data_IF_846092836326
#
_entry.id   IF_846092836326
#
_cell.length_a   1.000
_cell.length_b   1.000
_cell.length_c   1.000
_cell.angle_alpha   90.00
_cell.angle_beta   90.00
_cell.angle_gamma   90.00
#
_symmetry.space_group_name_H-M   'P 1'
#
loop_
_entity.id
_entity.type
_entity.pdbx_description
1 polymer ?
#
# COMPACT_ATOMS: atom_id res chain seq x y z
N UNK A 1 18.06 -20.78 6.97
CA UNK A 1 17.80 -19.53 6.43
C UNK A 1 16.91 -18.59 7.45
N UNK A 2 16.73 -18.07 8.77
CA UNK A 2 15.46 -17.20 9.04
C UNK A 2 14.79 -16.67 8.49
N UNK A 3 13.83 -17.17 8.14
CA UNK A 3 12.61 -16.57 7.20
C UNK A 3 11.75 -15.50 8.64
N UNK A 4 11.57 -14.29 7.62
CA UNK A 4 10.84 -13.36 8.01
C UNK A 4 9.53 -13.65 8.39
N UNK A 5 8.37 -13.28 9.35
CA UNK A 5 7.06 -13.65 8.71
C UNK A 5 6.59 -12.01 9.47
N UNK A 6 5.19 -12.05 8.65
CA UNK A 6 4.36 -10.95 8.96
C UNK A 6 2.90 -11.28 9.35
N UNK A 7 2.10 -11.04 10.10
CA UNK A 7 0.67 -11.16 10.22
C UNK A 7 -0.27 -10.88 9.55
N UNK A 8 -1.66 -11.32 8.88
CA UNK A 8 -2.62 -10.91 8.54
C UNK A 8 -3.27 -10.95 9.96
N UNK A 9 -3.58 -9.37 10.28
CA UNK A 9 -4.53 -8.86 11.58
C UNK A 9 -5.66 -8.95 11.25
N UNK A 10 -6.49 -9.03 10.39
CA UNK A 10 -7.97 -9.01 10.37
C UNK A 10 -8.69 -9.75 8.99
N UNK A 11 -10.21 -10.13 8.92
CA UNK A 11 -10.37 -10.53 7.56
C UNK A 11 -10.50 -11.54 7.55
N UNK A 12 -10.85 -12.61 6.63
CA UNK A 12 -11.11 -13.61 5.56
C UNK A 12 -9.58 -14.32 6.38
N UNK A 13 -8.66 -13.81 6.12
CA UNK A 13 -7.25 -15.05 6.48
C UNK A 13 -6.72 -14.35 7.89
N UNK A 14 -7.18 -13.99 8.71
CA UNK A 14 -6.55 -13.80 9.97
C UNK A 14 -5.81 -14.68 10.66
N UNK A 15 -4.55 -14.11 11.22
CA UNK A 15 -3.69 -14.85 11.69
C UNK A 15 -2.99 -16.04 10.92
N UNK A 16 -2.97 -15.87 9.60
CA UNK A 16 -1.99 -16.24 8.87
C UNK A 16 -0.58 -15.77 8.84
N UNK A 17 0.74 -16.31 8.57
CA UNK A 17 1.42 -16.09 8.59
C UNK A 17 1.90 -15.92 7.11
N UNK A 18 2.56 -14.98 6.73
CA UNK A 18 2.82 -14.66 5.56
C UNK A 18 4.66 -14.49 5.49
N UNK A 19 5.52 -14.67 4.47
CA UNK A 19 7.14 -15.42 4.74
C UNK A 19 7.09 -14.21 3.71
N UNK A 20 8.34 -13.22 4.35
CA UNK A 20 9.51 -12.33 2.96
C UNK A 20 10.75 -12.51 3.37
N UNK A 21 11.44 -11.88 2.63
CA UNK A 21 12.87 -12.10 2.17
C UNK A 21 13.41 -10.95 2.99
N UNK A 22 14.63 -11.67 3.56
CA UNK A 22 15.48 -10.28 4.43
C UNK A 22 16.61 -9.89 3.08
N UNK A 23 16.10 -8.49 2.98
CA UNK A 23 16.02 -7.58 2.18
C UNK A 23 16.99 -5.87 2.83
N UNK A 24 18.38 -5.83 2.58
CA UNK A 24 18.15 -5.04 3.02
C UNK A 24 16.88 -3.58 2.89
N UNK A 25 16.58 -2.78 3.94
CA UNK A 25 15.67 -1.28 3.76
C UNK A 25 13.95 -1.73 3.73
N UNK A 26 14.09 -3.21 3.52
CA UNK A 26 12.44 -4.00 3.62
C UNK A 26 12.31 -4.33 4.86
N UNK A 27 11.46 -3.20 5.63
CA UNK A 27 10.87 -3.48 7.37
C UNK A 27 9.46 -3.10 6.70
N UNK A 28 8.52 -4.72 7.29
CA UNK A 28 7.49 -4.98 7.08
C UNK A 28 6.37 -3.49 8.53
N UNK A 29 5.63 -3.09 7.76
CA UNK A 29 4.80 -2.57 9.10
C UNK A 29 4.16 -2.98 9.72
N UNK A 30 4.54 -2.63 11.17
CA UNK A 30 4.09 -3.42 12.19
C UNK A 30 2.47 -3.73 12.24
N UNK A 31 2.34 -4.49 13.47
CA UNK A 31 0.75 -5.11 13.65
C UNK A 31 -0.18 -3.79 13.85
N UNK A 32 0.65 -2.90 15.28
CA UNK A 32 0.26 -1.78 15.88
C UNK A 32 -0.35 -1.21 14.62
N UNK A 33 0.92 -0.91 13.18
CA UNK A 33 0.62 0.44 12.83
C UNK A 33 -0.40 -0.06 11.37
N UNK A 34 -0.45 -1.10 11.17
CA UNK A 34 -1.86 -1.89 10.34
C UNK A 34 -3.08 -1.97 11.20
N UNK A 35 -2.92 -2.12 12.33
CA UNK A 35 -4.28 -2.04 12.75
C UNK A 35 -4.88 -0.55 12.56
N UNK A 36 -4.19 0.49 13.17
CA UNK A 36 -4.47 1.54 13.15
C UNK A 36 -4.68 1.99 11.62
N UNK A 37 -3.90 1.54 11.03
CA UNK A 37 -4.52 2.46 8.98
C UNK A 37 -5.71 1.39 8.89
N UNK A 38 -5.96 0.04 9.09
CA UNK A 38 -6.90 -0.30 8.43
C UNK A 38 -8.44 -0.11 9.08
N UNK A 39 -8.21 0.53 10.50
CA UNK A 39 -9.09 0.95 11.00
C UNK A 39 -10.00 2.67 10.74
N UNK A 40 -8.84 3.18 10.02
CA UNK A 40 -9.07 4.22 9.04
C UNK A 40 -9.87 4.08 7.75
N UNK A 41 -9.33 2.80 7.16
CA UNK A 41 -9.53 2.39 5.71
C UNK A 41 -11.17 1.38 6.00
N UNK A 42 -11.02 1.24 7.19
CA UNK A 42 -12.61 0.59 7.44
C UNK A 42 -14.00 0.88 6.80
N UNK A 43 -14.23 2.42 6.50
CA UNK A 43 -15.30 2.64 5.45
C UNK A 43 -15.18 2.76 3.81
N UNK A 44 -13.44 2.21 3.63
CA UNK A 44 -13.56 2.38 2.08
C UNK A 44 -12.56 1.14 1.80
N UNK A 45 -13.12 0.29 2.46
CA UNK A 45 -11.99 -1.11 2.09
C UNK A 45 -12.49 -2.06 1.46
N UNK A 46 -14.10 -2.07 1.54
CA UNK A 46 -14.97 -3.26 0.91
C UNK A 46 -15.49 -2.41 -0.68
N UNK A 47 -15.30 -3.85 -1.39
CA UNK A 47 -14.94 -3.51 -3.11
C UNK A 47 -14.41 -2.34 -3.54
N UNK A 48 -13.39 -2.12 -2.77
CA UNK A 48 -12.32 -0.99 -3.45
C UNK A 48 -11.37 -1.79 -4.37
N UNK A 49 -10.41 -1.18 -5.58
CA UNK A 49 -9.20 -1.74 -5.82
C UNK A 49 -8.09 -0.96 -4.31
N UNK A 50 -7.27 -1.98 -4.36
CA UNK A 50 -6.27 -1.46 -3.75
C UNK A 50 -4.66 -1.42 -4.20
N UNK A 51 -4.20 -0.59 -4.55
CA UNK A 51 -3.20 -0.36 -5.04
C UNK A 51 -1.52 -0.52 -3.75
N UNK A 52 -0.71 -1.52 -3.73
CA UNK A 52 0.47 -1.48 -2.82
C UNK A 52 1.40 -0.86 -3.66
N UNK A 53 1.76 0.62 -3.74
CA UNK A 53 2.49 0.37 -4.74
C UNK A 53 3.96 0.42 -4.64
N UNK A 54 4.16 0.19 -3.43
CA UNK A 54 5.98 -0.08 -2.28
C UNK A 54 5.38 -1.26 -2.06
N UNK A 55 5.58 -2.78 -2.72
CA UNK A 55 4.83 -3.69 -1.74
C UNK A 55 5.69 -4.55 -1.13
N UNK A 56 6.99 -4.57 -0.99
CA UNK A 56 7.65 -5.15 -0.11
C UNK A 56 7.65 -6.63 0.10
N UNK A 57 6.95 -6.74 1.15
CA UNK A 57 6.71 -7.80 1.90
C UNK A 57 5.25 -8.06 1.33
N UNK A 58 4.22 -7.45 1.07
CA UNK A 58 3.03 -7.27 0.29
C UNK A 58 1.80 -7.58 1.50
N UNK A 59 2.37 -6.70 3.00
CA UNK A 59 1.51 -6.90 3.87
C UNK A 59 -0.04 -5.88 3.88
N UNK A 60 0.42 -5.14 3.20
CA UNK A 60 -0.92 -3.53 2.97
C UNK A 60 -1.77 -4.54 2.01
N UNK A 61 -0.99 -4.60 0.89
CA UNK A 61 -2.01 -5.46 -0.16
C UNK A 61 -3.08 -6.45 0.05
N UNK A 62 -2.02 -7.38 0.96
CA UNK A 62 -2.70 -9.10 1.64
C UNK A 62 -3.65 -8.46 2.36
N UNK A 63 -3.23 -7.59 3.40
CA UNK A 63 -4.42 -7.32 4.36
C UNK A 63 -5.89 -6.67 3.97
N UNK A 64 -5.74 -5.76 2.84
CA UNK A 64 -6.51 -5.50 2.09
C UNK A 64 -7.61 -6.77 1.62
N UNK A 65 -6.73 -7.36 0.66
CA UNK A 65 -8.00 -8.01 0.63
C UNK A 65 -8.41 -9.44 1.50
N UNK A 66 -7.47 -9.49 2.67
CA UNK A 66 -8.47 -10.29 3.61
C UNK A 66 -9.27 -9.58 4.25
N UNK A 67 -9.74 -8.14 4.73
CA UNK A 67 -10.30 -7.42 5.06
C UNK A 67 -11.41 -6.85 3.79
N UNK A 68 -11.79 -7.37 2.54
CA UNK A 68 -12.53 -7.80 1.52
C UNK A 68 -12.91 -6.32 0.23
N UNK A 69 -11.42 -6.12 0.01
CA UNK A 69 -10.74 -5.24 -1.13
C UNK A 69 -11.60 -6.24 -1.95
N UNK A 70 -12.17 -5.70 -3.77
CA UNK A 70 -11.92 -6.82 -4.62
C UNK A 70 -10.68 -7.37 -5.16
N UNK A 71 -10.17 -6.37 -5.43
CA UNK A 71 -8.49 -6.23 -5.66
C UNK A 71 -7.68 -6.15 -5.59
N UNK A 72 -6.57 -6.89 -5.23
CA UNK A 72 -4.94 -5.97 -5.01
C UNK A 72 -4.24 -6.12 -6.36
N UNK A 73 -3.39 -4.67 -6.58
CA UNK A 73 -2.30 -4.72 -7.21
C UNK A 73 -0.74 -4.20 -7.00
N UNK A 74 -0.04 -5.06 -6.70
CA UNK A 74 1.46 -5.05 -6.49
C UNK A 74 2.72 -4.49 -7.09
N UNK A 75 2.84 -3.17 -7.08
CA UNK A 75 3.96 -2.90 -7.47
C UNK A 75 5.88 -3.22 -6.93
N UNK A 76 6.42 -3.77 -7.19
CA UNK A 76 7.83 -3.96 -6.94
C UNK A 76 9.01 -4.27 -7.75
N UNK A 77 9.85 -3.57 -7.36
CA UNK A 77 11.10 -3.81 -7.91
C UNK A 77 12.08 -4.75 -8.16
N UNK A 78 11.88 -5.42 -6.40
CA UNK A 78 12.91 -6.55 -6.43
C UNK A 78 12.63 -7.59 -6.72
N UNK A 79 13.01 -8.22 -7.58
CA UNK A 79 12.64 -9.73 -7.95
C UNK A 79 12.23 -11.02 -6.88
N UNK A 80 13.37 -11.05 -6.05
CA UNK A 80 12.85 -11.70 -4.56
C UNK A 80 11.61 -11.37 -3.79
N UNK A 81 11.54 -10.08 -3.35
CA UNK A 81 10.31 -9.81 -2.58
C UNK A 81 8.88 -10.19 -3.83
N UNK A 82 8.67 -9.79 -4.92
CA UNK A 82 7.72 -9.64 -5.90
C UNK A 82 7.80 -11.49 -5.66
N UNK A 83 8.77 -12.64 -6.16
CA UNK A 83 8.42 -14.19 -6.00
C UNK A 83 7.63 -14.22 -4.70
N UNK A 84 8.07 -13.94 -3.89
CA UNK A 84 7.56 -13.84 -2.06
C UNK A 84 6.08 -13.50 -2.19
N UNK A 85 5.67 -12.72 -2.61
CA UNK A 85 4.44 -12.05 -2.26
C UNK A 85 3.49 -13.02 -3.36
N UNK A 86 3.73 -13.27 -4.26
CA UNK A 86 3.23 -14.69 -5.48
C UNK A 86 2.68 -15.98 -4.45
N UNK A 87 4.06 -16.24 -3.98
CA UNK A 87 4.39 -17.67 -3.16
C UNK A 87 2.99 -17.32 -1.85
N UNK A 88 3.24 -16.54 -1.09
CA UNK A 88 1.72 -16.05 -0.14
C UNK A 88 1.04 -15.70 -0.81
N UNK A 89 0.09 -15.58 -1.89
CA UNK A 89 -0.90 -15.08 -2.31
C UNK A 89 -1.57 -16.34 -2.85
N UNK A 90 -0.50 -17.22 -3.43
CA UNK A 90 -1.08 -18.92 -3.94
C UNK A 90 -1.17 -19.63 -2.36
N UNK A 91 -0.43 -19.56 -1.66
CA UNK A 91 -0.74 -20.98 -0.31
C UNK A 91 -2.10 -20.48 0.49
N UNK A 92 -2.46 -18.56 0.31
CA UNK A 92 -3.59 -18.11 1.09
C UNK A 92 -5.15 -18.63 -0.71
N UNK A 93 -4.51 -19.19 -1.64
CA UNK A 93 -5.95 -19.62 -2.08
C UNK A 93 -6.11 -17.97 -2.63
N UNK A 94 -5.51 -17.17 -3.04
CA UNK A 94 -6.09 -15.96 -3.36
C UNK A 94 -5.54 -15.66 -4.52
N UNK A 95 -6.85 -14.93 -5.59
CA UNK A 95 -6.66 -14.69 -7.44
C UNK A 95 -6.98 -13.69 -7.79
N UNK A 96 -7.97 -12.79 -6.74
CA UNK A 96 -8.17 -11.27 -7.48
C UNK A 96 -6.82 -10.44 -7.40
N UNK A 97 -5.66 -10.55 -7.70
CA UNK A 97 -4.55 -9.59 -7.63
C UNK A 97 -4.09 -9.29 -9.09
N UNK A 98 -3.26 -8.22 -8.71
CA UNK A 98 -1.97 -8.06 -10.60
C UNK A 98 -0.79 -8.23 -9.13
N UNK A 99 0.19 -8.02 -10.17
CA UNK A 99 1.60 -8.16 -9.77
C UNK A 99 2.07 -7.87 -10.60
N UNK A 100 3.48 -6.24 -10.59
CA UNK A 100 4.21 -6.35 -11.46
C UNK A 100 5.24 -6.15 -11.15
N UNK A 101 6.58 -6.15 -11.95
CA UNK A 101 8.10 -5.78 -11.46
C UNK A 101 7.99 -4.36 -11.98
N UNK A 102 7.99 -3.09 -11.50
CA UNK A 102 8.20 -2.01 -12.28
C UNK A 102 7.63 -0.81 -10.95
N UNK A 103 8.80 0.36 -11.79
CA UNK A 103 9.02 1.43 -11.15
C UNK A 103 7.40 1.81 -11.07
N UNK A 104 7.29 1.95 -9.44
CA UNK A 104 6.00 2.83 -8.68
C UNK A 104 4.92 4.03 -9.56
N UNK A 105 6.27 4.94 -10.02
CA UNK A 105 5.80 6.13 -10.15
C UNK A 105 4.90 5.98 -11.91
N UNK A 106 6.28 5.11 -12.61
CA UNK A 106 5.36 5.03 -13.94
C UNK A 106 4.41 4.33 -13.97
N UNK A 107 4.12 3.06 -13.12
CA UNK A 107 2.99 2.65 -12.64
C UNK A 107 1.31 3.48 -12.48
N UNK A 108 1.48 4.16 -11.33
CA UNK A 108 0.50 5.18 -11.56
C UNK A 108 0.10 6.40 -12.28
N UNK A 109 1.04 6.70 -12.87
CA UNK A 109 1.01 7.89 -14.62
C UNK A 109 0.27 6.75 -15.48
N UNK A 110 -0.02 5.67 -15.79
CA UNK A 110 -1.18 4.47 -16.48
C UNK A 110 -1.94 3.79 -15.85
N UNK A 111 -1.77 3.85 -14.41
CA UNK A 111 -2.77 3.02 -13.45
C UNK A 111 -4.53 3.34 -14.35
N UNK A 112 -5.34 2.34 -14.67
CA UNK A 112 -6.71 2.88 -14.49
C UNK A 112 -7.58 1.79 -13.85
N UNK A 113 -8.07 2.38 -13.07
CA UNK A 113 -9.14 1.28 -11.95
C UNK A 113 -10.78 1.36 -11.96
N UNK A 114 -10.82 2.09 -13.51
CA UNK A 114 -12.33 1.91 -14.06
C UNK A 114 -13.15 2.38 -13.37
N UNK A 115 -13.29 3.38 -12.63
CA UNK A 115 -13.67 4.37 -11.79
C UNK A 115 -14.30 3.59 -10.32
N UNK A 116 -14.09 2.31 -9.70
CA UNK A 116 -13.64 1.78 -8.99
C UNK A 116 -13.10 2.82 -7.51
N UNK A 117 -14.01 2.83 -6.36
CA UNK A 117 -13.12 3.09 -5.17
C UNK A 117 -11.77 2.43 -4.83
N UNK A 118 -10.93 3.48 -4.85
CA UNK A 118 -9.19 3.84 -5.56
C UNK A 118 -8.77 3.97 -3.61
N UNK A 119 -7.57 2.97 -3.28
CA UNK A 119 -6.84 2.96 -3.00
C UNK A 119 -5.62 2.96 -2.78
N UNK A 120 -4.95 3.58 -2.35
CA UNK A 120 -2.94 3.57 -3.06
C UNK A 120 -2.55 3.74 -1.67
N UNK A 121 -1.62 2.48 -1.13
CA UNK A 121 -0.69 2.88 -0.08
C UNK A 121 0.36 2.91 -0.80
N UNK A 122 1.63 4.26 -0.56
CA UNK A 122 2.28 4.92 -0.53
C UNK A 122 3.19 5.07 0.55
N UNK A 123 3.77 3.98 1.00
CA UNK A 123 4.65 3.28 1.92
C UNK A 123 6.66 3.11 0.98
N UNK A 124 7.21 4.50 0.52
CA UNK A 124 8.31 3.47 -0.05
C UNK A 124 9.56 3.80 0.60
N UNK A 125 10.50 3.55 0.61
CA UNK A 125 11.78 3.72 1.03
C UNK A 125 12.19 4.96 1.85
N UNK A 126 12.66 5.09 2.66
CA UNK A 126 12.62 6.86 3.54
C UNK A 126 14.10 7.32 2.89
N UNK A 127 14.37 8.86 2.64
CA UNK A 127 15.06 9.59 2.58
C UNK A 127 15.07 9.82 0.85
N UNK A 128 14.05 9.41 0.11
CA UNK A 128 14.52 9.17 -1.35
C UNK A 128 13.32 10.35 -2.02
N UNK A 129 12.75 11.03 -1.11
CA UNK A 129 11.89 12.08 -2.16
C UNK A 129 10.50 11.15 -3.04
N UNK A 130 10.53 10.51 -2.90
CA UNK A 130 9.39 9.45 -3.88
C UNK A 130 7.91 9.43 -3.41
N UNK A 131 7.56 10.18 -2.36
CA UNK A 131 6.17 10.64 -2.08
C UNK A 131 5.40 11.78 -2.55
N UNK A 132 6.61 13.10 -2.92
CA UNK A 132 5.84 13.90 -3.66
C UNK A 132 5.65 13.73 -5.46
N UNK A 133 7.15 12.78 -6.12
CA UNK A 133 6.77 12.38 -7.20
C UNK A 133 5.34 11.44 -7.29
N UNK A 134 5.46 10.35 -6.38
CA UNK A 134 4.19 9.32 -6.30
C UNK A 134 2.63 10.65 -6.27
N UNK A 135 2.53 11.44 -5.55
CA UNK A 135 1.64 12.44 -5.79
C UNK A 135 1.14 12.98 -6.92
N UNK A 136 2.34 13.67 -7.39
CA UNK A 136 2.15 14.17 -8.67
C UNK A 136 1.28 13.50 -9.84
N UNK A 137 2.21 12.31 -9.78
CA UNK A 137 1.71 10.92 -10.99
C UNK A 137 0.06 10.52 -10.39
N UNK A 138 -0.50 10.67 -9.44
CA UNK A 138 -1.83 10.60 -8.29
C UNK A 138 -2.69 11.07 -9.32
N UNK A 139 -1.99 12.84 -9.18
CA UNK A 139 -3.09 13.98 -9.28
C UNK A 139 -3.19 14.34 -10.71
N UNK A 140 -1.89 14.27 -11.95
CA UNK A 140 -1.84 14.51 -13.29
C UNK A 140 -2.88 12.37 -13.87
N UNK A 141 -3.06 11.66 -13.22
CA UNK A 141 -3.91 10.39 -13.90
C UNK A 141 -5.07 10.52 -14.00
N UNK A 142 -5.92 10.75 -14.76
CA UNK A 142 -7.06 10.68 -14.56
C UNK A 142 -8.15 9.94 -14.59
N UNK A 143 -7.65 8.61 -14.63
CA UNK A 143 -8.10 7.48 -14.73
C UNK A 143 -8.23 6.85 -13.03
N UNK A 144 -7.35 7.91 -11.87
CA UNK A 144 -7.84 7.82 -10.64
C UNK A 144 -8.75 8.39 -10.36
N UNK A 145 -9.78 8.20 -9.50
CA UNK A 145 -11.06 8.88 -9.26
C UNK A 145 -10.73 9.76 -8.60
N UNK A 146 -11.51 10.81 -8.57
CA UNK A 146 -11.90 11.85 -6.82
C UNK A 146 -12.52 11.20 -6.26
N UNK A 147 -11.99 11.84 -4.88
CA UNK A 147 -12.41 10.66 -3.43
C UNK A 147 -11.36 9.08 -3.57
N UNK A 148 -10.47 9.06 -4.66
CA UNK A 148 -9.50 7.72 -3.74
C UNK A 148 -8.79 8.29 -2.60
N UNK A 149 -8.92 7.75 -2.34
CA UNK A 149 -8.36 7.06 -0.16
C UNK A 149 -6.43 6.90 -0.92
N UNK A 150 -5.72 7.94 -0.23
CA UNK A 150 -4.05 7.36 -0.12
C UNK A 150 -3.37 7.18 1.07
N UNK A 151 -3.06 6.41 1.34
CA UNK A 151 -2.19 5.87 2.54
C UNK A 151 -0.82 6.43 2.71
N UNK A 152 -0.14 7.44 2.83
CA UNK A 152 0.97 7.82 3.41
C UNK A 152 1.70 7.68 4.43
N UNK A 153 2.91 6.82 4.09
CA UNK A 153 4.15 6.43 5.38
C UNK A 153 5.25 7.73 5.10
N UNK A 154 5.55 8.06 5.86
CA UNK A 154 7.29 8.79 5.32
C UNK A 154 7.75 9.11 6.94
N UNK A 155 9.10 9.37 6.84
CA UNK A 155 10.01 9.76 8.20
C UNK A 155 9.01 10.87 8.81
N UNK A 156 9.68 11.01 9.83
CA UNK A 156 8.64 11.94 11.24
C UNK A 156 8.69 13.55 9.92
N UNK A 157 10.01 13.69 9.59
CA UNK A 157 10.06 15.64 9.14
C UNK A 157 10.38 15.36 7.53
N UNK A 158 9.37 14.72 7.17
CA UNK A 158 9.52 14.83 5.57
C UNK A 158 8.39 15.93 5.17
N UNK A 159 9.05 16.80 4.16
CA UNK A 159 8.35 17.97 3.76
C UNK A 159 7.81 17.80 2.87
N UNK A 160 6.43 17.49 2.11
CA UNK A 160 6.05 17.54 0.84
C UNK A 160 4.62 18.48 0.64
N UNK A 161 4.40 19.04 -0.81
CA UNK A 161 3.04 19.33 -0.74
C UNK A 161 1.78 18.13 -0.82
N UNK A 162 0.59 18.82 -0.27
CA UNK A 162 -0.28 17.97 -0.40
C UNK A 162 -1.59 18.56 -1.21
N UNK A 163 -1.22 19.92 -1.75
CA UNK A 163 -1.87 20.32 -2.77
C UNK A 163 -3.08 19.69 -3.81
N UNK A 164 -4.33 19.72 -3.77
CA UNK A 164 -5.16 18.86 -4.52
C UNK A 164 -5.72 17.56 -3.20
N UNK A 165 -5.25 17.48 -2.37
CA UNK A 165 -5.37 16.41 -1.15
C UNK A 165 -5.86 17.25 -0.27
N UNK A 166 -7.01 16.47 0.42
CA UNK A 166 -7.33 16.62 2.01
C UNK A 166 -7.36 15.48 2.98
N UNK A 167 -6.43 16.06 4.13
CA UNK A 167 -6.12 14.94 5.27
C UNK A 167 -6.98 14.89 5.46
N UNK A 168 -7.80 13.60 5.72
CA UNK A 168 -8.68 12.91 6.76
C UNK A 168 -8.31 12.48 7.74
N UNK A 169 -6.97 11.61 7.90
CA UNK A 169 -6.59 11.22 9.39
C UNK A 169 -5.06 11.50 9.16
N UNK A 170 -4.12 11.80 10.04
CA UNK A 170 -2.65 11.79 10.25
C UNK A 170 -2.19 11.00 11.90
N UNK A 171 -1.12 10.71 12.04
CA UNK A 171 -1.17 9.78 13.33
C UNK A 171 1.02 9.89 13.33
N UNK A 172 1.33 10.52 14.05
CA UNK A 172 3.36 10.35 14.23
C UNK A 172 3.35 9.54 15.28
N UNK A 173 4.23 8.76 15.11
CA UNK A 173 5.38 8.48 16.06
C UNK A 173 6.61 8.86 16.42
N UNK A 174 7.90 8.61 16.89
CA UNK A 174 9.03 8.90 17.16
C UNK A 174 10.06 9.09 15.85
N UNK A 175 9.52 8.69 14.50
CA UNK A 175 10.29 7.98 13.89
C UNK A 175 9.21 8.32 12.20
N UNK A 176 8.27 8.16 12.69
CA UNK A 176 7.31 7.74 11.44
C UNK A 176 6.37 8.83 11.26
N UNK A 177 5.67 9.32 10.06
CA UNK A 177 4.33 10.33 9.76
C UNK A 177 3.28 9.22 8.58
N UNK A 178 2.09 9.13 9.21
CA UNK A 178 1.45 8.35 8.95
C UNK A 178 0.20 9.42 8.30
N UNK A 179 -0.03 9.62 7.26
CA UNK A 179 -1.22 10.29 7.04
C UNK A 179 -2.55 9.49 5.80
N UNK A 180 -3.41 9.60 5.95
CA UNK A 180 -4.60 9.50 5.50
C UNK A 180 -4.65 10.79 4.32
N UNK A 181 -4.93 10.53 3.23
CA UNK A 181 -5.32 12.00 2.10
C UNK A 181 -6.42 11.57 1.24
N UNK A 182 -7.66 12.54 0.92
CA UNK A 182 -8.08 11.97 0.09
C UNK A 182 -8.22 12.82 -1.21
N UNK A 183 -8.07 12.44 -2.41
CA UNK A 183 -7.42 13.09 -3.57
C UNK A 183 -9.41 14.24 -3.56
N UNK A 184 -8.91 15.58 -4.57
CA UNK A 184 -9.74 16.42 -4.47
C UNK A 184 -10.48 16.65 -6.19
N UNK A 185 -9.11 16.51 -6.65
CA UNK A 185 -9.27 17.01 -8.19
C UNK A 185 -8.55 15.75 -9.23
#
# INVERSE_FOLDING_TARGET
VKTNTIRVISGKYKNRRLKFPNINGLRPTSDQLKETIFNWLAPYIHDSICIDAFAGSGSLGIESLSRGATKAIFYELNFKALQQIKDNLKTLDISNFEISKTDSIKALIKLDTQGFQTIIFLDPPFNKNIVPKALSSILENKHIPKDSIIYIETEKNAKYSLDGFEISKEKSTSNICAKLVIKKI
#
